data_IF_919414274515
#
_entry.id   IF_919414274515
#
_cell.length_a   1.000
_cell.length_b   1.000
_cell.length_c   1.000
_cell.angle_alpha   90.00
_cell.angle_beta   90.00
_cell.angle_gamma   90.00
#
_symmetry.space_group_name_H-M   'P 1'
#
loop_
_entity.id
_entity.type
_entity.pdbx_description
1 polymer ?
#
# COMPACT_ATOMS: atom_id res chain seq x y z
N UNK A 1 11.45 -14.37 7.29
CA UNK A 1 10.92 -14.64 6.16
C UNK A 1 9.15 -13.92 6.55
N UNK A 2 8.46 -13.28 5.60
CA UNK A 2 6.99 -13.13 5.29
C UNK A 2 6.17 -14.48 5.71
N UNK A 3 4.98 -14.06 6.35
CA UNK A 3 4.50 -15.49 7.12
C UNK A 3 3.82 -15.86 5.59
N UNK A 4 2.99 -16.92 5.42
CA UNK A 4 2.25 -17.63 4.25
C UNK A 4 1.10 -16.82 4.73
N UNK A 5 0.53 -16.44 5.40
CA UNK A 5 -0.54 -15.22 6.26
C UNK A 5 -0.30 -14.04 4.82
N UNK A 6 0.70 -13.07 4.46
CA UNK A 6 0.69 -12.33 4.30
C UNK A 6 0.87 -12.31 2.71
N UNK A 7 0.97 -13.27 2.44
CA UNK A 7 0.99 -13.97 0.70
C UNK A 7 -0.92 -13.69 0.33
N UNK A 8 -1.40 -14.61 1.06
CA UNK A 8 -2.59 -14.41 0.86
C UNK A 8 -3.70 -12.94 1.19
N UNK A 9 -2.98 -11.83 1.57
CA UNK A 9 -3.45 -10.40 1.30
C UNK A 9 -2.76 -9.89 0.54
N UNK A 10 -1.67 -10.25 -0.52
CA UNK A 10 -1.27 -9.77 -1.42
C UNK A 10 -0.31 -9.37 -1.61
N UNK A 11 0.74 -9.40 -0.71
CA UNK A 11 2.30 -9.27 -0.68
C UNK A 11 2.96 -10.26 -1.55
N UNK A 12 3.72 -9.94 -2.51
CA UNK A 12 4.69 -10.82 -3.70
C UNK A 12 5.76 -11.58 -2.85
N UNK A 13 5.38 -12.05 -2.25
CA UNK A 13 6.48 -13.15 -0.88
C UNK A 13 7.62 -13.66 -1.69
N UNK A 14 7.68 -13.88 -3.21
CA UNK A 14 8.54 -14.70 -4.15
C UNK A 14 10.07 -13.22 -4.38
N UNK A 15 9.32 -12.12 -3.87
CA UNK A 15 10.26 -10.95 -4.28
C UNK A 15 10.74 -10.47 -2.81
N UNK A 16 10.48 -10.69 -1.64
CA UNK A 16 10.82 -10.06 -0.53
C UNK A 16 11.60 -10.77 0.60
N UNK A 17 12.82 -10.35 0.19
CA UNK A 17 13.52 -11.22 0.96
C UNK A 17 13.61 -10.67 3.21
N UNK A 18 13.39 -9.48 3.58
CA UNK A 18 12.87 -8.86 4.77
C UNK A 18 12.16 -7.53 4.43
N UNK A 19 11.32 -7.41 5.56
CA UNK A 19 10.14 -6.86 5.29
C UNK A 19 11.00 -5.69 6.57
N UNK A 20 10.89 -4.35 5.83
CA UNK A 20 11.05 -3.37 7.00
C UNK A 20 10.49 -3.13 8.43
N UNK A 21 11.43 -3.39 9.28
CA UNK A 21 11.15 -3.45 10.65
C UNK A 21 11.67 -1.23 11.47
N UNK A 22 10.61 -1.08 11.77
CA UNK A 22 10.85 0.25 12.20
C UNK A 22 11.92 -0.04 13.35
N UNK A 23 12.69 0.78 13.63
CA UNK A 23 14.18 0.52 14.44
C UNK A 23 14.50 2.31 14.58
N UNK A 24 14.27 2.84 15.25
CA UNK A 24 14.63 4.19 16.03
C UNK A 24 15.68 4.57 16.59
N UNK A 25 16.67 3.25 16.68
CA UNK A 25 17.73 3.27 17.54
C UNK A 25 19.10 2.79 16.80
N UNK A 26 20.11 3.09 16.91
CA UNK A 26 21.55 2.94 16.61
C UNK A 26 22.16 2.49 18.12
N UNK A 27 23.23 1.78 17.58
CA UNK A 27 24.23 1.66 18.31
C UNK A 27 25.33 2.21 18.34
N UNK A 28 25.92 2.54 19.61
CA UNK A 28 26.45 4.32 19.92
C UNK A 28 27.73 3.93 20.92
N UNK A 29 29.23 3.32 20.67
CA UNK A 29 29.98 3.15 21.56
C UNK A 29 29.48 1.97 22.57
N UNK A 30 28.63 1.11 22.00
CA UNK A 30 27.94 -0.19 23.36
C UNK A 30 26.50 0.16 24.06
N UNK A 31 26.29 1.28 23.64
CA UNK A 31 24.97 1.68 23.84
C UNK A 31 24.18 1.69 22.55
N UNK A 32 22.90 1.98 22.67
CA UNK A 32 21.71 1.72 22.28
C UNK A 32 21.31 3.04 22.72
N UNK A 33 21.40 3.79 21.36
CA UNK A 33 20.98 5.57 21.37
C UNK A 33 20.10 5.58 20.73
N UNK A 34 19.05 7.12 20.49
CA UNK A 34 18.21 7.05 19.52
C UNK A 34 18.98 7.89 18.56
N UNK A 35 18.20 7.15 17.24
CA UNK A 35 18.87 7.87 15.92
C UNK A 35 18.87 9.74 15.95
N UNK A 36 19.68 9.76 15.74
CA UNK A 36 19.68 11.71 15.61
C UNK A 36 18.70 11.87 14.24
N UNK A 37 18.84 10.68 13.08
CA UNK A 37 18.43 11.48 12.10
C UNK A 37 16.56 10.95 11.97
N UNK A 38 16.10 10.35 12.27
CA UNK A 38 14.93 9.69 12.40
C UNK A 38 14.09 10.32 13.82
N UNK A 39 15.07 10.65 14.82
CA UNK A 39 14.46 11.20 16.27
C UNK A 39 13.85 9.94 16.77
N UNK A 40 14.66 8.86 16.75
CA UNK A 40 13.53 7.47 17.04
C UNK A 40 12.42 7.08 16.51
N UNK A 41 12.12 7.90 16.07
CA UNK A 41 10.89 7.57 14.98
C UNK A 41 11.03 6.16 13.90
N UNK A 42 12.27 5.88 13.41
CA UNK A 42 12.44 4.68 12.35
C UNK A 42 12.08 5.44 11.19
N UNK A 43 11.36 6.53 11.07
CA UNK A 43 11.05 6.88 8.91
C UNK A 43 11.64 8.15 9.13
N UNK A 44 11.79 8.46 7.59
CA UNK A 44 12.52 9.99 6.93
C UNK A 44 11.41 9.93 6.10
N UNK A 45 11.18 11.52 5.76
CA UNK A 45 10.06 11.69 4.36
C UNK A 45 9.21 10.73 4.38
N UNK A 46 8.18 11.04 3.62
CA UNK A 46 7.36 10.31 3.09
C UNK A 46 7.39 9.80 1.59
N UNK A 47 6.54 8.85 1.55
CA UNK A 47 6.22 8.48 -0.01
C UNK A 47 4.71 8.35 -0.52
N UNK A 48 4.32 8.38 -1.79
CA UNK A 48 3.26 8.66 -2.17
C UNK A 48 2.67 6.85 -2.60
N UNK A 49 1.62 6.69 -2.68
CA UNK A 49 1.11 5.80 -3.37
C UNK A 49 -0.15 5.89 -3.63
N UNK A 50 0.33 5.32 -5.53
CA UNK A 50 -0.95 5.90 -6.25
C UNK A 50 -1.73 4.95 -6.75
N UNK A 51 -3.08 5.02 -7.17
CA UNK A 51 -3.74 4.07 -8.19
C UNK A 51 -3.80 4.91 -9.59
N UNK A 52 -3.30 4.33 -10.84
CA UNK A 52 -3.13 4.55 -12.01
C UNK A 52 -4.08 4.17 -12.94
N UNK A 53 -4.96 4.50 -13.97
CA UNK A 53 -5.28 4.34 -15.01
C UNK A 53 -5.19 4.07 -16.02
N UNK A 54 -4.12 3.72 -16.98
CA UNK A 54 -3.68 4.83 -18.59
C UNK A 54 -4.62 4.09 -19.83
N UNK A 55 -5.23 5.03 -20.33
CA UNK A 55 -6.32 4.90 -21.74
C UNK A 55 -5.76 4.31 -22.62
N UNK A 56 -6.03 3.44 -23.08
CA UNK A 56 -5.89 3.32 -23.94
C UNK A 56 -7.36 2.60 -25.36
N UNK A 57 -6.87 2.37 -26.69
CA UNK A 57 -7.93 2.98 -27.73
C UNK A 57 -9.48 1.83 -26.76
N UNK A 58 -8.91 0.40 -26.43
CA UNK A 58 -10.38 -0.35 -26.01
C UNK A 58 -10.59 0.17 -24.66
N UNK A 59 -9.44 0.47 -23.74
CA UNK A 59 -10.57 0.77 -22.80
C UNK A 59 -11.66 2.00 -22.85
N UNK A 60 -10.72 3.15 -24.09
CA UNK A 60 -11.94 4.17 -24.22
C UNK A 60 -12.80 3.47 -24.96
N UNK A 61 -13.15 2.72 -25.76
CA UNK A 61 -14.46 2.16 -26.26
C UNK A 61 -15.27 1.74 -25.83
N UNK A 62 -14.46 1.07 -24.26
CA UNK A 62 -15.19 0.27 -22.84
C UNK A 62 -15.85 1.43 -22.34
N UNK A 63 -15.41 3.00 -22.33
CA UNK A 63 -15.57 3.55 -21.36
C UNK A 63 -16.87 4.71 -22.33
N UNK A 64 -16.60 4.64 -23.37
CA UNK A 64 -17.60 5.51 -24.49
C UNK A 64 -18.98 4.52 -24.53
N UNK A 65 -18.68 3.48 -24.72
CA UNK A 65 -20.08 2.40 -24.38
C UNK A 65 -20.72 2.17 -23.02
N UNK A 66 -19.94 3.22 -21.82
CA UNK A 66 -20.76 3.22 -20.49
C UNK A 66 -20.15 2.16 -19.32
N UNK A 67 -19.49 0.89 -20.33
CA UNK A 67 -18.79 -0.58 -19.81
C UNK A 67 -17.90 -0.36 -18.64
N UNK A 68 -17.97 0.43 -17.78
CA UNK A 68 -17.16 0.57 -16.81
C UNK A 68 -15.78 -0.73 -16.65
N UNK A 69 -16.98 -2.01 -16.31
CA UNK A 69 -16.31 -2.95 -15.86
C UNK A 69 -15.46 -3.76 -16.84
N UNK A 70 -15.81 -3.84 -18.26
CA UNK A 70 -14.87 -4.16 -19.01
C UNK A 70 -13.86 -3.19 -19.50
N UNK A 71 -13.80 -1.86 -19.30
CA UNK A 71 -12.58 -1.07 -19.19
C UNK A 71 -11.77 -0.98 -18.00
N UNK A 72 -12.13 -1.42 -17.14
CA UNK A 72 -11.32 -1.85 -15.65
C UNK A 72 -10.40 -3.28 -16.17
N UNK A 73 -11.58 -4.53 -16.58
CA UNK A 73 -11.11 -5.76 -16.77
C UNK A 73 -10.07 -5.58 -17.55
N UNK A 74 -10.03 -4.84 -19.23
CA UNK A 74 -8.80 -4.72 -20.31
C UNK A 74 -7.98 -4.15 -19.68
N UNK A 75 -8.03 -2.59 -18.67
CA UNK A 75 -7.05 -2.20 -18.57
C UNK A 75 -5.90 -2.93 -17.63
N UNK A 76 -6.69 -3.54 -16.88
CA UNK A 76 -6.30 -5.10 -15.77
C UNK A 76 -5.13 -5.82 -16.63
N UNK A 77 -5.49 -6.20 -17.31
CA UNK A 77 -5.09 -7.67 -18.54
C UNK A 77 -4.03 -6.67 -19.18
N UNK A 78 -4.02 -5.45 -19.86
CA UNK A 78 -2.94 -4.68 -20.04
C UNK A 78 -1.96 -4.62 -19.08
N UNK A 79 -1.64 -4.63 -18.02
CA UNK A 79 -1.17 -4.45 -17.13
C UNK A 79 -1.42 -2.68 -16.97
N UNK A 80 -2.16 -2.09 -17.61
CA UNK A 80 -2.72 -0.39 -17.32
C UNK A 80 -3.33 -0.04 -16.46
N UNK A 81 -3.63 -0.47 -15.67
CA UNK A 81 -4.32 -0.29 -13.88
C UNK A 81 -3.72 -1.17 -12.54
N UNK A 82 -2.87 -0.35 -11.94
CA UNK A 82 -2.48 -0.89 -10.92
C UNK A 82 -3.28 -0.28 -9.51
N UNK A 83 -3.95 -1.11 -8.85
CA UNK A 83 -4.91 -0.75 -7.85
C UNK A 83 -4.05 -0.24 -6.69
N UNK A 84 -4.42 0.82 -5.57
CA UNK A 84 -3.58 1.87 -4.50
C UNK A 84 -3.52 -0.03 -4.05
N UNK A 85 -3.93 -0.66 -3.12
CA UNK A 85 -3.53 -1.70 -2.59
C UNK A 85 -2.83 -2.57 -2.64
N UNK A 86 -2.88 -2.83 -4.72
CA UNK A 86 -1.35 -3.14 -5.32
C UNK A 86 0.04 -2.48 -5.27
N UNK A 87 -0.33 -1.47 -5.36
CA UNK A 87 0.86 -0.32 -5.65
C UNK A 87 1.46 -0.31 -3.89
N UNK A 88 1.04 -0.31 -3.16
CA UNK A 88 1.23 0.04 -1.74
C UNK A 88 1.58 -1.51 -1.28
N UNK A 89 1.54 -2.34 -2.14
CA UNK A 89 2.08 -3.64 -1.48
C UNK A 89 3.56 -4.26 -2.03
N UNK A 90 3.28 -3.49 -3.49
CA UNK A 90 5.04 -3.37 -3.77
C UNK A 90 5.89 -2.39 -2.67
N UNK A 91 5.46 -1.22 -2.40
CA UNK A 91 6.59 -0.09 -1.22
C UNK A 91 6.90 -0.93 -0.55
N UNK A 92 5.58 -2.03 0.44
CA UNK A 92 6.27 -2.72 1.35
C UNK A 92 6.87 -3.66 1.04
N UNK A 93 7.26 -4.78 -0.37
CA UNK A 93 7.94 -5.31 -0.66
C UNK A 93 9.19 -4.99 -0.80
N UNK A 94 9.40 -3.81 -1.84
CA UNK A 94 10.51 -3.60 -1.69
C UNK A 94 11.26 -2.95 -0.45
N UNK A 95 10.36 -2.54 1.03
CA UNK A 95 11.19 -2.24 1.63
C UNK A 95 11.26 -0.28 2.01
N UNK A 96 10.72 0.16 0.94
CA UNK A 96 10.25 1.45 1.08
C UNK A 96 9.37 2.10 2.12
N UNK A 97 8.74 0.98 2.93
CA UNK A 97 7.61 1.48 3.77
C UNK A 97 7.62 -0.06 4.68
N UNK A 98 6.80 0.62 5.50
CA UNK A 98 6.13 -0.85 6.75
C UNK A 98 5.35 -1.37 6.45
N UNK A 99 4.84 -2.57 6.89
CA UNK A 99 3.43 -2.67 7.26
C UNK A 99 2.46 -2.59 8.08
N UNK A 100 3.35 -1.73 9.16
CA UNK A 100 2.41 -0.88 10.06
C UNK A 100 2.30 0.47 9.70
N UNK A 101 2.67 0.84 8.62
CA UNK A 101 2.49 2.24 7.83
C UNK A 101 1.02 1.66 7.18
N UNK A 102 1.43 0.61 6.40
CA UNK A 102 0.35 0.21 5.07
C UNK A 102 -0.80 -0.17 6.15
N UNK A 103 -0.87 -0.69 7.28
CA UNK A 103 -2.06 -1.15 8.29
C UNK A 103 -2.66 0.21 8.31
N UNK A 104 -1.98 1.45 8.94
CA UNK A 104 -2.28 2.69 9.21
C UNK A 104 -3.19 3.55 8.25
N UNK A 105 -2.74 3.74 7.29
CA UNK A 105 -3.39 4.66 5.95
C UNK A 105 -4.22 3.37 5.38
N UNK A 106 -4.71 1.95 5.44
CA UNK A 106 -5.34 1.42 4.32
C UNK A 106 -6.68 1.12 5.52
N UNK A 107 -6.68 1.59 6.81
CA UNK A 107 -7.82 1.57 7.84
C UNK A 107 -8.94 2.48 6.91
N UNK A 108 -10.34 1.90 6.76
CA UNK A 108 -11.03 2.54 6.55
C UNK A 108 -11.82 3.13 7.74
N UNK A 109 -11.64 4.29 7.88
CA UNK A 109 -12.77 5.18 9.17
C UNK A 109 -13.46 4.36 9.20
N UNK A 110 -14.19 4.21 10.47
CA UNK A 110 -15.66 3.40 11.03
C UNK A 110 -16.62 4.59 10.65
N UNK A 111 -16.98 4.23 9.86
CA UNK A 111 -18.35 5.15 9.64
C UNK A 111 -19.53 5.17 11.09
N UNK A 112 -19.33 6.12 11.25
CA UNK A 112 -20.39 6.29 12.59
C UNK A 112 -22.02 6.30 12.10
N UNK A 113 -22.36 5.22 12.65
CA UNK A 113 -23.84 4.58 12.05
C UNK A 113 -24.47 5.45 12.89
N UNK A 114 -25.13 6.63 11.95
CA UNK A 114 -26.34 7.88 12.39
C UNK A 114 -27.29 6.81 13.09
N UNK A 115 -27.58 7.10 14.05
CA UNK A 115 -28.97 6.71 15.22
C UNK A 115 -30.12 7.31 14.19
N UNK A 116 -30.80 5.71 14.25
CA UNK A 116 -32.28 6.24 13.42
C UNK A 116 -33.21 7.68 14.14
N UNK A 117 -33.34 8.04 13.26
CA UNK A 117 -34.43 9.28 13.84
C UNK A 117 -35.46 8.44 14.58
N UNK A 118 -35.63 9.04 15.76
CA UNK A 118 -36.78 8.95 16.65
C UNK A 118 -38.24 9.24 15.63
N UNK A 119 -38.72 8.51 15.38
CA UNK A 119 -40.31 8.66 15.33
C UNK A 119 -41.14 9.91 16.36
#
# INVERSE_FOLDING_TARGET
TPSADLAKQGLPVNTVEQLYRKSGQVEHKNKIVECPVCKGNGYLGQIGVFETLFLDSDTRKHLIAGDLKAAMAEAKRKKMYIRLQEAAWQKVASGETSLEEFGRVNKKKPTKKKAPASK
#
